data_IF_329335432896
#
_entry.id   IF_329335432896
#
_cell.length_a   1.000
_cell.length_b   1.000
_cell.length_c   1.000
_cell.angle_alpha   90.00
_cell.angle_beta   90.00
_cell.angle_gamma   90.00
#
_symmetry.space_group_name_H-M   'P 1'
#
loop_
_entity.id
_entity.type
_entity.pdbx_description
1 polymer ?
#
# COMPACT_ATOMS: atom_id res chain seq x y z
N UNK A 1 46.84 38.00 -15.60
CA UNK A 1 45.99 39.29 -15.85
C UNK A 1 45.53 39.78 -15.02
N UNK A 2 46.31 40.97 -14.19
CA UNK A 2 45.92 41.85 -13.44
C UNK A 2 44.80 42.67 -13.34
N UNK A 3 44.40 42.65 -12.77
CA UNK A 3 43.21 43.83 -12.79
C UNK A 3 43.47 44.68 -11.33
N UNK A 4 44.01 45.65 -11.72
CA UNK A 4 43.79 46.67 -10.92
C UNK A 4 42.33 47.22 -10.83
N UNK A 5 42.07 47.37 -9.68
CA UNK A 5 40.63 48.06 -9.25
C UNK A 5 41.41 49.72 -9.06
N UNK A 6 41.40 50.72 -10.02
CA UNK A 6 41.54 51.95 -9.72
C UNK A 6 40.12 52.63 -8.96
N UNK A 7 40.09 52.34 -7.59
CA UNK A 7 38.70 53.46 -6.98
C UNK A 7 39.60 54.73 -7.11
N UNK A 8 38.02 55.41 -7.61
CA UNK A 8 38.26 56.65 -7.97
C UNK A 8 37.14 57.27 -6.95
N UNK A 9 38.06 57.51 -5.87
CA UNK A 9 37.02 58.65 -5.14
C UNK A 9 37.04 59.95 -5.36
N UNK A 10 36.06 60.26 -6.25
CA UNK A 10 36.16 61.83 -6.69
C UNK A 10 35.23 62.95 -5.30
N UNK A 11 36.27 63.20 -4.99
CA UNK A 11 35.93 64.41 -4.02
C UNK A 11 35.57 65.59 -4.48
N UNK A 12 34.44 66.08 -4.43
CA UNK A 12 33.80 67.68 -5.10
C UNK A 12 34.55 68.78 -4.62
N UNK A 13 35.50 68.83 -3.18
CA UNK A 13 36.36 69.76 -3.09
C UNK A 13 37.80 69.88 -3.68
N UNK A 14 38.13 70.83 -4.52
CA UNK A 14 39.69 70.68 -4.81
C UNK A 14 40.84 71.16 -3.80
N UNK A 15 40.68 70.35 -2.88
CA UNK A 15 42.38 69.54 -2.20
C UNK A 15 42.87 68.74 -2.68
N UNK A 16 44.04 69.31 -3.28
CA UNK A 16 44.98 68.18 -3.38
C UNK A 16 45.18 67.29 -2.50
N UNK A 17 45.14 66.12 -2.10
CA UNK A 17 45.78 65.18 -1.41
C UNK A 17 46.93 64.38 -2.32
N UNK A 18 48.08 64.57 -1.82
CA UNK A 18 49.57 63.79 -2.45
C UNK A 18 49.61 62.53 -1.59
N UNK A 19 48.51 61.59 -2.19
CA UNK A 19 48.44 60.13 -1.14
C UNK A 19 49.83 59.45 -1.75
N UNK A 20 51.05 58.87 -0.75
CA UNK A 20 52.16 57.82 -1.22
C UNK A 20 51.72 56.59 -0.81
N UNK A 21 51.51 55.91 -1.72
CA UNK A 21 51.35 54.79 -2.00
C UNK A 21 52.31 53.63 -1.86
N UNK A 22 52.88 53.33 -0.63
CA UNK A 22 53.63 52.00 -0.56
C UNK A 22 53.22 50.50 -0.87
N UNK A 23 53.17 49.78 -2.06
CA UNK A 23 53.32 48.89 -2.28
C UNK A 23 54.10 47.71 -2.33
N UNK A 24 54.57 46.52 -0.89
CA UNK A 24 55.00 45.42 -0.92
C UNK A 24 54.76 44.29 -1.94
N UNK A 25 55.64 44.14 -2.79
CA UNK A 25 54.91 42.96 -3.93
C UNK A 25 55.83 41.63 -3.24
N UNK A 26 55.50 40.58 -2.81
CA UNK A 26 55.79 39.59 -2.58
C UNK A 26 55.96 38.74 -4.12
N UNK A 27 57.34 38.87 -4.37
CA UNK A 27 57.40 37.47 -5.50
C UNK A 27 57.41 36.19 -4.86
N UNK A 28 56.24 35.21 -4.88
CA UNK A 28 56.73 33.65 -4.42
C UNK A 28 57.42 33.24 -5.47
N UNK A 29 58.37 32.62 -4.80
CA UNK A 29 58.87 31.80 -5.73
C UNK A 29 58.40 30.89 -6.55
N UNK A 30 58.74 30.49 -7.60
CA UNK A 30 57.75 29.74 -8.68
C UNK A 30 57.89 28.77 -8.30
N UNK A 31 56.79 28.06 -7.84
CA UNK A 31 56.58 26.59 -7.20
C UNK A 31 56.15 25.96 -8.72
N UNK A 32 57.36 25.36 -9.78
CA UNK A 32 56.84 24.74 -11.02
C UNK A 32 55.13 24.01 -10.82
N UNK A 33 54.65 24.97 -11.83
CA UNK A 33 53.02 23.94 -11.94
C UNK A 33 53.21 22.93 -12.27
N UNK A 34 53.48 21.56 -11.57
CA UNK A 34 53.39 19.98 -12.47
C UNK A 34 52.27 20.52 -13.46
N UNK A 35 52.91 19.92 -14.42
CA UNK A 35 51.89 19.81 -15.87
C UNK A 35 50.78 19.49 -15.10
N UNK A 36 49.50 20.51 -15.45
CA UNK A 36 48.25 19.05 -15.58
C UNK A 36 48.58 18.44 -16.33
N UNK A 37 48.30 16.95 -15.36
CA UNK A 37 48.12 15.89 -15.70
C UNK A 37 47.30 15.80 -17.36
N UNK A 38 47.87 15.38 -18.37
CA UNK A 38 46.70 15.92 -20.09
C UNK A 38 46.29 14.68 -19.43
N UNK A 39 44.65 15.12 -19.08
CA UNK A 39 44.06 13.83 -19.49
C UNK A 39 44.16 13.72 -21.01
N UNK A 40 43.97 12.31 -21.31
CA UNK A 40 44.22 11.98 -22.43
C UNK A 40 42.67 12.09 -23.34
N UNK A 41 43.34 12.79 -24.31
CA UNK A 41 42.03 13.08 -25.15
C UNK A 41 41.66 12.21 -25.94
N UNK A 42 40.05 11.72 -24.89
CA UNK A 42 39.43 10.73 -25.50
C UNK A 42 38.91 10.70 -27.00
N UNK A 43 39.68 9.86 -27.65
CA UNK A 43 38.94 9.69 -29.48
C UNK A 43 38.06 10.47 -29.62
N UNK A 44 37.97 11.12 -30.50
CA UNK A 44 36.34 11.79 -30.78
C UNK A 44 35.36 10.58 -31.51
N UNK A 45 35.76 9.34 -31.76
CA UNK A 45 35.11 8.30 -32.42
C UNK A 45 34.33 8.41 -30.85
N UNK A 46 35.06 7.97 -29.58
CA UNK A 46 34.58 6.98 -28.69
C UNK A 46 33.00 8.35 -27.99
N UNK A 47 33.80 9.60 -28.36
CA UNK A 47 32.80 10.52 -27.90
C UNK A 47 31.67 10.46 -28.89
N UNK A 48 32.17 10.53 -30.04
CA UNK A 48 30.72 10.52 -30.27
C UNK A 48 29.96 8.60 -30.28
N UNK A 49 30.27 7.46 -30.23
CA UNK A 49 29.79 6.51 -29.52
C UNK A 49 28.86 7.11 -27.98
N UNK A 50 29.51 7.36 -27.24
CA UNK A 50 28.85 7.90 -25.58
C UNK A 50 27.54 8.52 -26.06
N UNK A 51 27.84 9.76 -26.95
CA UNK A 51 26.67 10.79 -27.32
C UNK A 51 25.00 9.67 -28.20
N UNK A 52 25.79 9.03 -28.52
CA UNK A 52 24.88 8.33 -29.59
C UNK A 52 24.38 7.29 -28.85
N UNK A 53 24.76 6.33 -27.75
CA UNK A 53 23.86 6.07 -26.67
C UNK A 53 23.40 6.51 -25.96
N UNK A 54 23.98 7.94 -25.13
CA UNK A 54 22.90 8.98 -24.38
C UNK A 54 21.83 8.97 -25.17
N UNK A 55 21.71 9.49 -26.55
CA UNK A 55 20.52 9.99 -27.64
C UNK A 55 19.55 8.73 -27.11
N UNK A 56 19.89 7.55 -27.61
CA UNK A 56 19.20 5.82 -27.64
C UNK A 56 18.71 5.72 -26.09
N UNK A 57 19.49 6.24 -25.10
CA UNK A 57 18.70 5.56 -23.84
C UNK A 57 17.85 6.68 -23.68
N UNK A 58 17.65 8.53 -23.81
CA UNK A 58 17.10 9.28 -23.80
C UNK A 58 15.18 8.99 -24.90
N UNK A 59 15.96 8.37 -25.53
CA UNK A 59 14.55 8.25 -26.51
C UNK A 59 13.97 6.78 -25.86
N UNK A 60 14.89 5.81 -25.52
CA UNK A 60 13.97 4.84 -24.66
C UNK A 60 13.50 5.23 -22.97
N UNK A 61 14.08 6.37 -22.39
CA UNK A 61 13.34 6.46 -21.33
C UNK A 61 12.17 7.30 -21.69
N UNK A 62 12.35 8.33 -22.45
CA UNK A 62 10.91 9.02 -22.95
C UNK A 62 9.51 7.72 -23.86
N UNK A 63 10.18 6.69 -24.39
CA UNK A 63 9.34 5.67 -24.61
C UNK A 63 8.07 4.96 -23.29
N UNK A 64 9.64 4.61 -22.92
CA UNK A 64 9.18 4.06 -21.05
C UNK A 64 8.15 5.20 -20.40
N UNK A 65 8.60 6.04 -20.07
CA UNK A 65 7.52 7.12 -19.53
C UNK A 65 6.37 7.31 -20.02
N UNK A 66 6.15 7.11 -21.55
CA UNK A 66 5.28 7.12 -22.13
C UNK A 66 3.76 6.16 -21.98
N UNK A 67 4.92 4.78 -22.22
CA UNK A 67 3.98 3.61 -21.96
C UNK A 67 3.84 2.95 -19.95
N UNK A 68 4.10 4.08 -19.41
CA UNK A 68 4.08 3.80 -18.14
C UNK A 68 2.69 5.05 -17.77
N UNK A 69 2.64 6.11 -18.49
CA UNK A 69 1.81 6.69 -18.32
C UNK A 69 0.54 5.93 -18.93
N UNK A 70 0.31 5.72 -20.35
CA UNK A 70 -0.44 4.90 -20.84
C UNK A 70 -0.68 3.85 -19.84
N UNK A 71 0.17 3.34 -19.31
CA UNK A 71 -0.45 1.72 -18.52
C UNK A 71 -1.05 2.12 -17.25
N UNK A 72 -0.83 3.71 -17.15
CA UNK A 72 -1.75 3.98 -15.71
C UNK A 72 -2.66 4.88 -15.60
N UNK A 73 -3.37 5.03 -17.19
CA UNK A 73 -3.87 5.88 -17.41
C UNK A 73 -5.01 4.71 -17.63
N UNK A 74 -5.29 3.50 -17.95
CA UNK A 74 -5.57 2.22 -18.55
C UNK A 74 -6.25 2.03 -16.67
N UNK A 75 -7.16 2.87 -16.46
CA UNK A 75 -8.34 1.80 -15.68
C UNK A 75 -7.76 0.46 -16.03
N UNK A 76 -6.94 -0.40 -14.32
CA UNK A 76 -7.14 -1.35 -14.66
C UNK A 76 -8.28 -1.66 -14.65
N UNK A 77 -9.04 -2.63 -15.71
CA UNK A 77 -9.56 -3.23 -15.64
C UNK A 77 -9.06 -4.79 -15.22
N UNK A 78 -9.65 -4.58 -13.82
CA UNK A 78 -9.70 -5.54 -12.90
C UNK A 78 -10.73 -6.34 -14.02
N UNK A 79 -10.06 -7.21 -14.50
CA UNK A 79 -10.76 -8.71 -15.17
C UNK A 79 -10.46 -8.91 -13.76
N UNK A 80 -11.82 -8.94 -13.20
CA UNK A 80 -12.56 -10.21 -12.56
C UNK A 80 -12.71 -10.92 -13.37
N UNK A 81 -11.89 -12.23 -13.32
CA UNK A 81 -12.80 -13.16 -14.32
C UNK A 81 -13.73 -13.28 -13.07
N UNK A 82 -15.07 -13.23 -12.99
CA UNK A 82 -15.93 -14.23 -12.43
C UNK A 82 -15.28 -15.62 -12.66
N UNK A 83 -14.42 -16.26 -11.79
CA UNK A 83 -14.38 -17.31 -11.79
C UNK A 83 -15.71 -17.94 -11.03
N UNK A 84 -16.94 -17.97 -11.74
CA UNK A 84 -17.92 -18.66 -10.74
C UNK A 84 -17.44 -19.56 -9.09
N UNK A 85 -17.58 -18.90 -8.61
CA UNK A 85 -17.97 -19.46 -7.41
C UNK A 85 -16.85 -19.59 -6.34
N UNK A 86 -16.32 -19.11 -6.38
CA UNK A 86 -15.26 -19.05 -4.93
C UNK A 86 -15.65 -18.15 -3.90
N UNK A 87 -17.30 -18.45 -3.32
CA UNK A 87 -17.43 -17.69 -2.52
C UNK A 87 -16.27 -18.06 -0.78
N UNK A 88 -15.67 -16.79 -0.46
CA UNK A 88 -14.97 -17.19 0.96
C UNK A 88 -15.30 -17.12 2.01
N UNK A 89 -14.72 -18.14 2.52
CA UNK A 89 -15.11 -18.44 4.10
C UNK A 89 -15.27 -17.04 5.09
N UNK A 90 -16.38 -16.95 5.13
CA UNK A 90 -16.68 -15.90 6.34
C UNK A 90 -16.94 -16.43 7.49
N UNK A 91 -15.91 -16.08 8.84
CA UNK A 91 -16.17 -16.25 10.02
C UNK A 91 -16.77 -14.45 11.60
N UNK A 92 -17.58 -14.87 11.62
CA UNK A 92 -18.49 -14.19 12.41
C UNK A 92 -18.05 -14.28 13.85
N UNK A 93 -17.17 -13.35 14.11
CA UNK A 93 -17.12 -13.04 15.56
C UNK A 93 -18.02 -12.46 16.87
N UNK A 94 -18.09 -13.50 17.75
CA UNK A 94 -19.23 -12.81 19.04
C UNK A 94 -19.02 -12.77 20.39
N UNK A 95 -19.41 -11.71 21.22
CA UNK A 95 -18.90 -11.36 22.58
C UNK A 95 -19.44 -12.86 23.12
N UNK A 96 -18.71 -12.85 24.44
CA UNK A 96 -18.91 -13.77 25.64
C UNK A 96 -20.87 -13.94 25.90
N UNK A 97 -20.99 -14.95 25.82
CA UNK A 97 -22.69 -15.55 25.92
C UNK A 97 -23.71 -14.54 25.49
N UNK A 98 -23.16 -13.90 23.68
CA UNK A 98 -23.78 -13.18 23.26
C UNK A 98 -23.91 -13.46 21.84
N UNK A 99 -24.94 -13.51 21.38
CA UNK A 99 -25.53 -13.65 19.54
C UNK A 99 -25.97 -12.87 19.02
N UNK A 100 -25.59 -11.40 19.81
CA UNK A 100 -25.65 -10.08 18.97
C UNK A 100 -24.49 -10.00 17.96
N UNK A 101 -25.05 -9.61 16.57
CA UNK A 101 -23.94 -9.64 15.45
C UNK A 101 -23.50 -7.96 15.59
N UNK A 102 -21.94 -7.33 16.22
CA UNK A 102 -21.77 -6.57 15.65
C UNK A 102 -21.81 -5.54 14.82
N UNK A 103 -22.18 -4.57 14.61
CA UNK A 103 -21.87 -3.17 13.56
C UNK A 103 -20.84 -3.77 12.11
N UNK A 104 -19.56 -4.06 12.90
CA UNK A 104 -18.33 -4.45 12.36
C UNK A 104 -18.80 -5.44 11.43
N UNK A 105 -18.99 -6.58 11.83
CA UNK A 105 -19.66 -7.48 11.20
C UNK A 105 -20.54 -7.13 10.12
N UNK A 106 -21.62 -6.51 10.34
CA UNK A 106 -22.94 -6.32 9.37
C UNK A 106 -22.02 -6.48 7.77
N UNK A 107 -20.60 -5.48 7.69
CA UNK A 107 -19.98 -5.11 6.55
C UNK A 107 -19.77 -6.14 5.93
N UNK A 108 -18.95 -7.15 6.41
CA UNK A 108 -18.73 -8.68 6.52
C UNK A 108 -19.23 -9.78 5.49
N UNK A 109 -20.30 -9.91 6.35
CA UNK A 109 -22.06 -10.46 6.16
C UNK A 109 -22.94 -9.94 4.83
N UNK A 110 -22.85 -8.51 4.60
CA UNK A 110 -23.45 -7.78 3.50
C UNK A 110 -22.08 -8.40 2.02
N UNK A 111 -21.56 -8.15 2.11
CA UNK A 111 -20.07 -8.69 1.26
C UNK A 111 -20.82 -10.01 0.83
N UNK A 112 -20.57 -11.08 2.04
CA UNK A 112 -21.04 -12.91 1.76
C UNK A 112 -22.12 -12.75 1.42
N UNK A 113 -23.30 -11.76 1.96
CA UNK A 113 -24.82 -11.93 1.59
C UNK A 113 -24.76 -11.44 -0.43
N UNK A 114 -24.13 -11.10 -0.74
CA UNK A 114 -23.66 -10.58 -1.86
C UNK A 114 -22.93 -11.49 -3.22
N UNK A 115 -21.94 -11.98 -2.32
CA UNK A 115 -21.64 -13.27 -3.13
C UNK A 115 -22.78 -14.43 -2.90
N UNK A 116 -23.49 -14.91 -2.03
CA UNK A 116 -24.07 -15.74 -2.36
C UNK A 116 -25.29 -15.78 -3.36
N UNK A 117 -26.04 -14.48 -3.28
CA UNK A 117 -26.93 -14.22 -4.50
C UNK A 117 -26.44 -14.60 -5.56
N UNK A 118 -25.29 -13.46 -6.01
CA UNK A 118 -24.55 -14.01 -7.16
C UNK A 118 -23.89 -15.53 -7.68
N UNK A 119 -24.73 -16.87 -6.77
CA UNK A 119 -24.39 -17.76 -7.02
C UNK A 119 -25.09 -18.73 -6.95
N UNK A 120 -26.73 -18.70 -7.30
CA UNK A 120 -28.20 -19.06 -7.13
C UNK A 120 -28.42 -20.54 -6.73
N UNK A 121 -27.41 -21.22 -7.44
CA UNK A 121 -27.30 -22.84 -7.71
C UNK A 121 -26.18 -22.96 -6.03
N UNK A 122 -25.67 -22.98 -5.29
CA UNK A 122 -25.26 -22.93 -3.93
C UNK A 122 -25.88 -22.87 -2.96
N UNK A 123 -25.44 -24.02 -1.94
CA UNK A 123 -25.98 -24.15 -0.44
C UNK A 123 -25.09 -23.70 0.40
N UNK A 124 -24.99 -22.90 1.05
CA UNK A 124 -23.80 -22.31 2.16
C UNK A 124 -24.31 -22.48 3.80
N UNK A 125 -23.30 -23.26 4.31
CA UNK A 125 -23.79 -23.67 5.47
C UNK A 125 -23.26 -22.91 6.52
N UNK A 126 -24.59 -22.44 8.01
CA UNK A 126 -24.05 -21.39 8.66
C UNK A 126 -23.57 -22.20 10.13
N UNK A 127 -22.52 -22.42 10.38
CA UNK A 127 -22.16 -23.29 11.58
C UNK A 127 -22.12 -22.34 12.75
N UNK A 128 -22.88 -22.49 13.82
CA UNK A 128 -22.51 -21.75 14.71
C UNK A 128 -21.59 -22.56 16.13
N UNK A 129 -20.76 -21.91 16.86
CA UNK A 129 -20.01 -22.63 17.98
C UNK A 129 -19.84 -21.41 18.88
N UNK A 130 -19.65 -21.83 20.32
CA UNK A 130 -19.60 -21.74 21.68
C UNK A 130 -18.36 -21.82 22.28
N UNK A 131 -17.52 -20.94 22.84
CA UNK A 131 -16.26 -21.54 23.76
C UNK A 131 -16.41 -22.79 25.22
N UNK A 132 -15.46 -23.88 24.86
CA UNK A 132 -15.59 -24.94 25.61
C UNK A 132 -15.73 -24.39 27.29
N UNK A 133 -14.95 -23.55 27.22
CA UNK A 133 -14.33 -23.04 28.70
C UNK A 133 -15.14 -22.44 29.87
N UNK A 134 -16.33 -21.60 28.49
CA UNK A 134 -17.71 -21.09 29.19
C UNK A 134 -18.82 -21.38 29.57
N UNK A 135 -19.43 -21.94 31.00
CA UNK A 135 -21.25 -22.39 30.24
C UNK A 135 -21.06 -23.91 30.09
N UNK A 136 -22.35 -24.42 29.97
CA UNK A 136 -22.55 -25.72 30.30
C UNK A 136 -22.59 -26.18 29.06
N UNK A 137 -22.42 -27.55 28.82
CA UNK A 137 -22.79 -27.84 27.21
C UNK A 137 -23.93 -27.79 26.73
N UNK A 138 -24.81 -27.89 27.69
CA UNK A 138 -26.42 -27.67 26.97
C UNK A 138 -26.62 -26.11 26.63
N UNK A 139 -26.38 -25.30 27.40
CA UNK A 139 -26.13 -23.81 27.10
C UNK A 139 -25.03 -23.48 25.80
N UNK A 140 -24.15 -23.89 25.67
CA UNK A 140 -22.92 -23.42 24.77
C UNK A 140 -23.64 -24.29 23.22
N UNK A 141 -24.60 -25.40 23.37
CA UNK A 141 -25.30 -25.86 22.18
C UNK A 141 -26.50 -24.90 21.83
N UNK A 142 -27.25 -23.97 23.16
CA UNK A 142 -28.61 -23.31 23.03
C UNK A 142 -27.59 -21.88 22.32
N UNK A 143 -26.44 -21.58 22.70
CA UNK A 143 -25.80 -20.31 22.66
C UNK A 143 -25.38 -20.10 20.70
N UNK A 144 -24.50 -21.59 20.65
CA UNK A 144 -24.37 -21.87 18.98
C UNK A 144 -25.36 -22.00 18.11
N UNK A 145 -26.41 -22.21 17.81
CA UNK A 145 -27.97 -22.55 17.46
C UNK A 145 -28.36 -21.07 17.37
N UNK A 146 -28.06 -20.05 18.37
CA UNK A 146 -28.67 -18.58 18.65
C UNK A 146 -27.57 -18.28 17.69
N UNK A 147 -26.41 -17.96 17.62
CA UNK A 147 -25.12 -17.50 17.00
C UNK A 147 -25.88 -18.03 14.67
N UNK A 148 -25.83 -19.05 14.73
CA UNK A 148 -25.85 -19.52 13.23
C UNK A 148 -27.09 -18.66 13.15
N UNK A 149 -28.02 -18.46 13.95
CA UNK A 149 -29.56 -18.37 13.33
C UNK A 149 -29.49 -16.80 13.07
N UNK A 150 -29.14 -16.16 14.24
CA UNK A 150 -28.77 -14.70 13.98
C UNK A 150 -28.00 -14.08 12.64
N UNK A 151 -26.90 -15.27 12.48
CA UNK A 151 -26.30 -15.00 10.99
C UNK A 151 -27.40 -15.07 10.00
N UNK A 152 -28.36 -16.20 9.60
CA UNK A 152 -29.21 -16.39 8.62
C UNK A 152 -30.04 -15.15 8.69
N UNK A 153 -30.28 -15.28 10.13
CA UNK A 153 -31.72 -13.93 10.07
C UNK A 153 -31.09 -12.49 9.38
N UNK A 154 -29.97 -12.53 9.66
CA UNK A 154 -29.80 -11.23 9.22
C UNK A 154 -29.28 -10.92 7.97
N UNK A 155 -29.04 -11.93 7.33
CA UNK A 155 -28.63 -12.37 5.81
C UNK A 155 -29.96 -12.45 5.13
N UNK A 156 -31.29 -13.23 5.34
CA UNK A 156 -32.44 -13.54 5.23
C UNK A 156 -33.06 -11.85 4.60
N UNK A 157 -33.16 -11.28 6.18
CA UNK A 157 -34.08 -10.09 6.35
C UNK A 157 -33.57 -8.93 6.07
N UNK A 158 -32.08 -8.60 6.02
CA UNK A 158 -31.35 -7.12 5.72
C UNK A 158 -31.25 -7.31 4.27
N UNK A 159 -30.68 -8.45 3.98
CA UNK A 159 -29.53 -8.44 2.79
C UNK A 159 -30.23 -9.18 1.61
N UNK A 160 -31.82 -10.12 1.98
CA UNK A 160 -32.55 -10.43 0.81
C UNK A 160 -31.69 -11.50 0.57
N UNK A 161 -31.12 -12.49 1.15
CA UNK A 161 -30.74 -14.07 0.46
C UNK A 161 -31.65 -14.79 0.91
N UNK A 162 -32.08 -15.79 -0.06
CA UNK A 162 -32.85 -16.80 -0.26
C UNK A 162 -32.27 -17.82 1.28
N UNK A 163 -33.81 -18.16 1.65
CA UNK A 163 -33.34 -19.21 3.04
C UNK A 163 -33.04 -20.09 2.49
N UNK A 164 -33.74 -20.75 0.76
CA UNK A 164 -33.17 -22.02 0.55
C UNK A 164 -31.64 -22.21 -0.21
N UNK A 165 -31.00 -20.87 0.38
CA UNK A 165 -29.21 -21.40 -0.09
C UNK A 165 -28.94 -21.23 1.31
N UNK A 166 -29.01 -21.39 2.77
CA UNK A 166 -29.10 -21.18 3.48
C UNK A 166 -29.44 -22.31 4.70
N UNK A 167 -28.05 -23.08 5.14
CA UNK A 167 -28.23 -24.35 6.12
C UNK A 167 -27.67 -23.77 7.02
N UNK A 168 -28.21 -23.88 8.44
CA UNK A 168 -27.92 -24.01 9.75
C UNK A 168 -27.43 -25.17 10.61
N UNK A 169 -26.04 -24.87 10.81
CA UNK A 169 -25.92 -25.93 11.91
C UNK A 169 -25.17 -25.42 12.77
N UNK A 170 -24.96 -26.41 14.56
CA UNK A 170 -24.21 -25.40 15.42
C UNK A 170 -23.70 -26.87 16.22
N UNK A 171 -22.49 -26.56 16.33
CA UNK A 171 -21.44 -27.41 17.60
C UNK A 171 -21.62 -27.34 18.65
N UNK A 172 -22.27 -26.37 19.04
CA UNK A 172 -21.94 -26.25 20.83
C UNK A 172 -20.57 -25.72 21.32
N UNK A 173 -20.29 -26.13 22.48
CA UNK A 173 -18.41 -25.79 23.22
C UNK A 173 -18.39 -26.57 22.53
N UNK A 174 -16.87 -25.90 21.90
CA UNK A 174 -15.93 -26.51 20.99
C UNK A 174 -14.45 -25.83 22.03
N UNK A 175 -13.18 -26.43 21.86
CA UNK A 175 -12.02 -26.66 22.27
C UNK A 175 -11.48 -25.31 21.32
N UNK A 176 -10.48 -24.40 21.55
CA UNK A 176 -9.65 -23.62 20.82
C UNK A 176 -9.68 -23.48 19.67
N UNK A 177 -10.20 -23.20 18.52
CA UNK A 177 -10.57 -23.51 17.19
C UNK A 177 -9.57 -22.80 16.97
N UNK A 178 -8.76 -21.30 16.98
CA UNK A 178 -8.04 -20.72 16.38
C UNK A 178 -6.88 -20.08 17.42
N UNK A 179 -5.68 -20.43 17.06
CA UNK A 179 -4.30 -19.70 17.50
C UNK A 179 -4.51 -20.04 18.87
N UNK A 180 -4.95 -21.01 19.98
CA UNK A 180 -5.39 -21.62 21.07
C UNK A 180 -5.78 -20.56 21.70
N UNK A 181 -7.09 -19.32 21.57
CA UNK A 181 -7.50 -18.32 22.01
C UNK A 181 -8.91 -18.68 21.60
N UNK A 182 -9.68 -18.68 22.89
CA UNK A 182 -10.75 -19.14 23.53
C UNK A 182 -12.20 -18.13 22.47
N UNK A 183 -11.53 -17.09 22.82
CA UNK A 183 -12.33 -15.59 22.28
C UNK A 183 -12.72 -16.41 20.71
N UNK A 184 -11.96 -16.79 19.64
CA UNK A 184 -11.81 -17.18 18.46
C UNK A 184 -12.65 -18.61 18.16
N UNK A 185 -13.09 -19.00 19.19
CA UNK A 185 -14.06 -20.09 19.45
C UNK A 185 -15.62 -19.80 19.67
N UNK A 186 -15.62 -18.38 19.69
CA UNK A 186 -16.70 -18.15 19.87
C UNK A 186 -17.48 -17.15 18.55
N UNK A 187 -17.61 -17.88 17.28
CA UNK A 187 -17.95 -17.76 16.14
C UNK A 187 -18.64 -18.26 15.55
N UNK A 188 -19.61 -17.78 14.29
CA UNK A 188 -19.98 -18.56 13.37
C UNK A 188 -19.87 -19.04 12.11
N UNK A 189 -19.69 -19.53 11.19
CA UNK A 189 -18.31 -20.01 10.07
C UNK A 189 -19.44 -20.32 9.30
N UNK A 190 -19.62 -19.19 8.12
CA UNK A 190 -20.17 -19.41 6.76
C UNK A 190 -19.15 -19.90 5.48
N UNK A 191 -19.72 -21.68 5.19
CA UNK A 191 -19.07 -21.83 3.85
C UNK A 191 -19.72 -22.77 3.35
N UNK A 192 -19.39 -22.89 1.90
CA UNK A 192 -20.35 -23.57 0.65
C UNK A 192 -20.27 -25.02 1.09
#
# INVERSE_FOLDING_TARGET
IRRQRQMCIRDRNKEAMLGLTVGVTYKFKKRGWNAVPTVPMVPESQLNDMRDRVNALKGENESLKRDLVEARNKKPEVIVKKEAGLVPRLVVVFNIGKSNISKREYMNIEAMAKGIKENPGKVFTITGYADKGTGSAEYNMKLSKKRAEAVRDLMVNEFGVPASQLKVDYKGGVGNMFYDDAKLSRVAIVEE
#
